data_IF_588920387237
#
_entry.id   IF_588920387237
#
_cell.length_a   1.000
_cell.length_b   1.000
_cell.length_c   1.000
_cell.angle_alpha   90.00
_cell.angle_beta   90.00
_cell.angle_gamma   90.00
#
_symmetry.space_group_name_H-M   'P 1'
#
loop_
_entity.id
_entity.type
_entity.pdbx_description
1 polymer ?
#
# COMPACT_ATOMS: atom_id res chain seq x y z
N UNK A 1 22.65 -6.63 15.33
CA UNK A 1 21.43 -7.13 14.97
C UNK A 1 20.87 -6.84 14.01
N UNK A 2 20.69 -6.15 13.71
CA UNK A 2 20.12 -6.26 13.35
C UNK A 2 19.55 -6.14 12.28
N UNK A 3 19.73 -6.24 11.46
CA UNK A 3 19.29 -5.66 10.67
C UNK A 3 18.55 -5.79 9.85
N UNK A 4 18.10 -6.74 9.66
CA UNK A 4 17.01 -7.24 9.07
C UNK A 4 15.78 -6.23 8.37
N UNK A 5 15.49 -5.27 9.40
CA UNK A 5 14.51 -4.73 9.19
C UNK A 5 14.70 -3.80 8.13
N UNK A 6 15.54 -3.99 7.51
CA UNK A 6 15.64 -2.98 6.10
C UNK A 6 14.47 -3.59 5.42
N UNK A 7 13.93 -4.77 4.84
CA UNK A 7 12.95 -4.98 4.31
C UNK A 7 11.45 -4.11 4.69
N UNK A 8 11.15 -3.54 5.96
CA UNK A 8 10.22 -3.31 6.72
C UNK A 8 10.72 -1.95 6.45
N UNK A 9 11.67 -1.11 6.26
CA UNK A 9 11.56 0.18 6.83
C UNK A 9 10.92 1.29 5.61
N UNK A 10 10.12 2.31 5.71
CA UNK A 10 8.87 2.97 5.79
C UNK A 10 9.41 3.99 5.32
N UNK A 11 8.91 4.47 3.70
CA UNK A 11 9.72 5.90 3.27
C UNK A 11 7.92 6.05 2.96
N UNK A 12 8.27 7.89 3.84
CA UNK A 12 7.38 8.70 3.99
C UNK A 12 6.96 9.26 2.29
N UNK A 13 5.79 8.94 2.03
CA UNK A 13 5.41 9.88 0.02
C UNK A 13 4.42 9.92 0.48
N UNK A 14 3.73 10.97 -0.50
CA UNK A 14 2.51 11.21 -0.88
C UNK A 14 2.21 11.10 -2.54
N UNK A 15 1.92 9.53 -2.78
CA UNK A 15 1.31 9.09 -4.17
C UNK A 15 -0.51 9.12 -4.31
N UNK A 16 -0.72 9.78 -5.27
CA UNK A 16 -2.19 9.49 -5.31
C UNK A 16 -2.33 8.33 -5.67
N UNK A 17 -3.61 7.58 -5.37
CA UNK A 17 -3.88 6.25 -5.23
C UNK A 17 -5.31 5.44 -5.70
N UNK A 18 -5.57 4.55 -5.57
CA UNK A 18 -7.26 4.24 -5.49
C UNK A 18 -6.75 2.62 -4.72
N UNK A 19 -8.40 2.48 -4.59
CA UNK A 19 -8.37 1.11 -4.04
C UNK A 19 -9.68 0.83 -3.86
N UNK A 20 -10.12 -0.91 -4.32
CA UNK A 20 -10.70 -1.49 -4.71
C UNK A 20 -10.85 -2.45 -3.29
N UNK A 21 -12.32 -2.70 -2.77
CA UNK A 21 -12.18 -3.18 -1.63
C UNK A 21 -14.14 -3.66 -1.54
N UNK A 22 -14.36 -4.48 -0.14
CA UNK A 22 -15.99 -4.43 -0.29
C UNK A 22 -16.88 -3.36 -0.18
N UNK A 23 -16.64 -2.38 0.00
CA UNK A 23 -16.96 -1.15 0.01
C UNK A 23 -17.24 -0.21 -1.72
N UNK A 24 -16.61 -1.34 -2.46
CA UNK A 24 -16.01 -0.53 -3.46
C UNK A 24 -14.92 0.20 -3.82
N UNK A 25 -15.07 0.96 -4.84
CA UNK A 25 -13.42 1.71 -5.52
C UNK A 25 -13.79 3.27 -4.81
N UNK A 26 -12.60 3.53 -4.31
CA UNK A 26 -12.70 4.77 -3.66
C UNK A 26 -11.22 5.52 -4.25
N UNK A 27 -10.66 6.83 -4.25
CA UNK A 27 -9.91 7.37 -4.33
C UNK A 27 -9.05 7.13 -2.93
N UNK A 28 -7.41 7.82 -3.04
CA UNK A 28 -6.61 7.99 -1.15
C UNK A 28 -5.49 8.28 -2.71
N UNK A 29 -4.91 8.25 -0.80
CA UNK A 29 -3.42 8.47 -1.21
C UNK A 29 -2.46 7.39 0.35
N UNK A 30 -1.34 7.42 -0.45
CA UNK A 30 -0.42 6.48 0.26
C UNK A 30 0.82 7.12 0.88
N UNK A 31 0.85 6.86 2.14
CA UNK A 31 1.81 8.14 3.05
C UNK A 31 3.12 7.60 3.50
N UNK A 32 2.80 6.19 3.47
CA UNK A 32 4.03 5.61 3.57
C UNK A 32 3.96 4.52 3.01
N UNK A 33 5.52 4.13 2.02
CA UNK A 33 5.75 2.77 1.49
C UNK A 33 6.54 1.95 1.87
N UNK A 34 6.50 0.79 1.79
CA UNK A 34 7.52 -0.56 2.24
C UNK A 34 7.30 -1.46 1.20
N UNK A 35 8.47 -2.41 1.37
CA UNK A 35 8.63 -3.44 0.56
C UNK A 35 7.60 -4.49 0.84
N UNK A 36 7.14 -4.36 2.09
CA UNK A 36 5.72 -4.97 2.83
C UNK A 36 4.09 -4.47 2.68
N UNK A 37 3.87 -3.35 2.78
CA UNK A 37 2.93 -3.00 2.72
C UNK A 37 2.91 -1.40 2.48
N UNK A 38 1.45 -0.80 3.16
CA UNK A 38 1.34 0.75 2.86
C UNK A 38 0.83 1.17 3.89
N UNK A 39 0.74 2.31 4.27
CA UNK A 39 -0.89 2.85 4.92
C UNK A 39 -1.38 4.06 4.00
N UNK A 40 -2.64 3.57 3.80
CA UNK A 40 -3.72 4.07 2.68
C UNK A 40 -4.53 5.09 3.41
N UNK A 41 -4.33 6.43 2.97
CA UNK A 41 -5.03 7.62 3.44
C UNK A 41 -6.33 7.64 2.73
N UNK A 42 -7.87 7.67 3.68
CA UNK A 42 -8.65 7.61 2.77
C UNK A 42 -10.04 7.19 3.83
N UNK A 43 -10.99 7.96 3.33
CA UNK A 43 -12.05 7.81 4.04
C UNK A 43 -12.40 6.51 4.64
N UNK A 44 -12.70 6.08 2.82
CA UNK A 44 -13.77 4.65 3.20
C UNK A 44 -13.50 3.79 4.19
N UNK A 45 -14.15 2.50 3.83
CA UNK A 45 -13.89 1.59 5.06
C UNK A 45 -13.79 0.14 4.51
N UNK A 46 -12.79 -0.54 5.80
CA UNK A 46 -12.62 -1.69 5.56
C UNK A 46 -12.81 -2.49 6.79
N UNK A 47 -12.76 -3.76 6.84
CA UNK A 47 -12.35 -4.53 7.83
C UNK A 47 -10.67 -5.11 7.58
N UNK A 48 -10.51 -5.59 9.33
CA UNK A 48 -9.22 -6.36 9.17
C UNK A 48 -9.43 -7.69 8.33
N UNK A 49 -8.97 -7.92 7.87
CA UNK A 49 -8.55 -9.25 7.19
C UNK A 49 -8.63 -9.02 5.30
N UNK A 50 -9.72 -8.11 5.46
CA UNK A 50 -9.99 -7.99 4.11
C UNK A 50 -8.94 -7.61 3.01
N UNK A 51 -9.31 -8.65 2.13
CA UNK A 51 -8.24 -8.25 0.68
C UNK A 51 -8.65 -7.34 0.11
N UNK A 52 -7.67 -6.08 -0.36
CA UNK A 52 -8.53 -5.09 -1.17
C UNK A 52 -7.09 -4.81 -2.45
N UNK A 53 -7.65 -4.34 -3.48
CA UNK A 53 -6.61 -4.38 -4.58
C UNK A 53 -6.18 -2.54 -4.79
N UNK A 54 -5.03 -2.38 -4.18
CA UNK A 54 -4.55 -0.65 -4.77
C UNK A 54 -3.98 -0.59 -5.60
N UNK A 55 -4.00 0.46 -6.41
CA UNK A 55 -3.15 1.04 -7.83
C UNK A 55 -2.67 2.31 -7.32
N UNK A 56 -1.18 2.29 -6.99
CA UNK A 56 -0.11 3.33 -6.70
C UNK A 56 -0.15 4.35 -8.06
N UNK A 57 -0.37 5.66 -8.17
CA UNK A 57 0.35 6.33 -8.99
C UNK A 57 1.55 6.63 -8.73
N UNK A 58 2.75 5.95 -9.59
CA UNK A 58 4.33 6.18 -9.48
C UNK A 58 4.64 7.56 -9.94
N UNK A 59 5.49 8.56 -9.37
CA UNK A 59 6.53 9.78 -10.05
C UNK A 59 6.74 9.28 -11.54
N UNK A 60 7.19 8.48 -11.99
CA UNK A 60 6.91 8.43 -13.62
C UNK A 60 5.57 8.59 -14.18
N UNK A 61 4.41 8.57 -13.74
CA UNK A 61 3.18 8.55 -13.88
C UNK A 61 2.58 7.27 -14.50
N UNK A 62 3.08 6.12 -14.11
CA UNK A 62 2.91 4.82 -14.12
C UNK A 62 1.78 5.03 -13.34
N UNK A 63 0.89 3.36 -13.35
CA UNK A 63 0.24 2.80 -11.60
C UNK A 63 0.60 1.60 -11.75
N UNK A 64 0.70 1.12 -10.51
CA UNK A 64 1.30 0.14 -9.94
C UNK A 64 0.61 -0.59 -9.56
N UNK A 65 -0.34 -1.58 -10.08
CA UNK A 65 -1.50 -2.54 -9.24
C UNK A 65 -0.68 -3.30 -8.43
N UNK A 66 -1.58 -3.47 -6.91
CA UNK A 66 -0.60 -4.00 -5.89
C UNK A 66 -1.99 -5.06 -5.09
N UNK A 67 -2.24 -6.01 -4.32
CA UNK A 67 -2.99 -6.57 -3.70
C UNK A 67 -2.54 -6.61 -2.30
N UNK A 68 -3.50 -7.08 -1.23
CA UNK A 68 -2.79 -7.05 0.08
C UNK A 68 -4.39 -7.18 1.17
N UNK A 69 -4.01 -7.53 2.87
CA UNK A 69 -4.35 -7.56 3.25
C UNK A 69 -4.83 -7.06 4.25
N UNK A 70 -6.11 -6.15 4.57
CA UNK A 70 -5.98 -4.66 5.74
C UNK A 70 -5.67 -5.54 7.22
N UNK A 71 -4.30 -4.98 7.76
CA UNK A 71 -4.18 -4.88 8.81
C UNK A 71 -4.63 -4.16 10.21
N UNK A 72 -4.43 -2.83 9.82
CA UNK A 72 -5.13 -2.37 10.44
C UNK A 72 -6.08 -1.11 10.07
N UNK A 73 -7.02 -0.52 10.65
CA UNK A 73 -8.17 0.14 10.44
C UNK A 73 -8.39 1.29 11.47
N UNK A 74 -8.22 2.33 10.91
CA UNK A 74 -8.15 3.94 11.42
C UNK A 74 -9.15 4.30 10.78
N UNK A 75 -10.85 4.64 11.63
CA UNK A 75 -11.81 5.12 11.24
C UNK A 75 -11.56 6.70 10.24
N UNK A 76 -12.00 6.83 9.78
CA UNK A 76 -12.15 8.29 9.03
C UNK A 76 -10.66 8.76 8.75
N UNK A 77 -9.70 7.95 8.91
CA UNK A 77 -8.22 8.27 8.41
C UNK A 77 -7.57 7.50 7.25
N UNK A 78 -7.69 6.24 7.53
CA UNK A 78 -7.13 4.97 6.50
C UNK A 78 -6.83 4.03 7.27
N UNK A 79 -6.09 2.77 6.64
CA UNK A 79 -5.65 1.83 7.11
C UNK A 79 -4.59 1.27 6.50
N UNK A 80 -3.79 0.42 7.51
CA UNK A 80 -2.76 -0.39 6.82
C UNK A 80 -2.62 -1.62 6.31
N UNK A 81 -2.21 -1.85 4.95
CA UNK A 81 -2.27 -2.76 3.94
C UNK A 81 -1.07 -3.32 3.82
N UNK A 82 -0.96 -4.82 4.25
CA UNK A 82 0.30 -5.51 4.14
C UNK A 82 0.22 -6.30 2.77
N UNK A 83 1.27 -6.20 1.87
CA UNK A 83 1.12 -6.78 0.31
C UNK A 83 1.21 -8.16 0.67
N UNK A 84 0.27 -8.92 -0.45
CA UNK A 84 0.35 -10.27 -0.50
C UNK A 84 1.05 -10.79 -1.94
N UNK A 85 1.30 -11.73 -2.16
CA UNK A 85 1.48 -12.66 -3.65
C UNK A 85 2.54 -11.65 -4.47
N UNK A 86 3.00 -10.97 -3.98
CA UNK A 86 3.99 -9.81 -4.86
C UNK A 86 4.60 -10.72 -6.13
N UNK A 87 4.49 -10.44 -7.59
CA UNK A 87 5.05 -11.12 -8.49
C UNK A 87 6.77 -9.80 -7.94
N UNK A 88 7.80 -10.64 -9.38
CA UNK A 88 8.91 -10.60 -9.25
C UNK A 88 9.46 -9.27 -9.76
N UNK A 89 8.26 -8.88 -10.49
CA UNK A 89 8.21 -7.21 -11.44
C UNK A 89 7.72 -6.03 -10.33
N UNK A 90 6.57 -6.43 -9.61
CA UNK A 90 5.97 -5.63 -8.83
C UNK A 90 6.89 -5.47 -7.12
N UNK A 91 7.73 -6.40 -7.22
CA UNK A 91 8.08 -6.69 -6.36
C UNK A 91 9.80 -5.22 -6.19
N UNK A 92 10.28 -5.68 -7.77
CA UNK A 92 11.28 -4.88 -8.28
C UNK A 92 10.84 -3.27 -8.75
N UNK A 93 9.51 -2.38 -8.98
CA UNK A 93 9.04 -1.70 -8.68
C UNK A 93 8.87 -1.07 -7.66
N UNK A 94 8.32 -1.76 -6.50
CA UNK A 94 8.66 -1.37 -5.06
C UNK A 94 9.75 -0.80 -4.39
N UNK A 95 10.85 -1.60 -4.89
CA UNK A 95 12.33 -1.93 -4.51
C UNK A 95 13.15 -0.21 -5.13
N UNK A 96 12.58 0.46 -6.48
CA UNK A 96 12.82 1.47 -6.59
C UNK A 96 11.98 2.72 -6.57
N UNK A 97 11.10 2.43 -6.01
CA UNK A 97 10.42 3.97 -5.25
C UNK A 97 10.69 3.80 -4.01
N UNK A 98 11.27 2.70 -2.83
CA UNK A 98 11.49 2.59 -1.75
C UNK A 98 13.15 3.27 -1.47
N UNK A 99 13.99 2.92 -2.35
CA UNK A 99 15.28 2.83 -2.11
C UNK A 99 15.72 3.90 -2.76
#
# INVERSE_FOLDING_TARGET
>A
MTENRRSDERVEMNLPARWDGLSGAHEARIEDLSLGGCFVNTPGRVDTGEVVVVEIKLPSGEWLQLRGEVASYQQGIGFGLLFSFLTDDEEQALREIVT
#
